data_IF_956616024283
#
_entry.id   IF_956616024283
#
_cell.length_a   1.000
_cell.length_b   1.000
_cell.length_c   1.000
_cell.angle_alpha   90.00
_cell.angle_beta   90.00
_cell.angle_gamma   90.00
#
_symmetry.space_group_name_H-M   'P 1'
#
loop_
_entity.id
_entity.type
_entity.pdbx_description
1 polymer ?
#
# COMPACT_ATOMS: atom_id res chain seq x y z
N UNK A 1 -3.51 15.30 -9.68
CA UNK A 1 -2.95 15.96 -8.73
C UNK A 1 -1.32 15.19 -8.97
N UNK A 2 -0.29 15.80 -9.32
CA UNK A 2 1.17 15.20 -9.08
C UNK A 2 1.42 14.80 -7.97
N UNK A 3 1.46 13.80 -7.43
CA UNK A 3 2.66 13.72 -5.98
C UNK A 3 4.00 13.56 -6.01
N UNK A 4 4.32 14.95 -5.95
CA UNK A 4 5.32 15.63 -5.64
C UNK A 4 6.47 15.16 -4.91
N UNK A 5 7.11 14.36 -4.32
CA UNK A 5 7.88 14.47 -3.08
C UNK A 5 8.88 15.14 -3.07
N UNK A 6 8.69 16.62 -2.66
CA UNK A 6 10.03 17.19 -2.13
C UNK A 6 9.60 18.77 -1.97
N UNK A 7 9.75 18.26 -0.72
CA UNK A 7 10.04 19.98 0.17
C UNK A 7 10.77 21.04 -0.94
N UNK A 8 10.49 21.65 -1.19
CA UNK A 8 10.97 23.01 -1.51
C UNK A 8 10.81 24.15 -0.29
N UNK A 9 11.70 24.32 0.53
CA UNK A 9 11.98 25.49 1.13
C UNK A 9 11.88 26.72 -0.08
N UNK A 10 11.18 27.80 -0.28
CA UNK A 10 11.16 29.52 -1.15
C UNK A 10 11.63 29.93 0.29
N UNK A 11 13.04 30.28 -0.27
CA UNK A 11 14.00 31.61 0.15
C UNK A 11 13.45 32.78 -0.81
N UNK A 12 12.62 33.64 -0.10
CA UNK A 12 12.79 34.99 -0.92
C UNK A 12 14.04 35.61 -0.93
N UNK A 13 14.71 35.64 -2.14
CA UNK A 13 15.85 36.85 -2.26
C UNK A 13 15.65 38.06 -2.67
N UNK A 14 15.83 38.97 -1.70
CA UNK A 14 15.86 40.33 -1.58
C UNK A 14 17.13 40.79 -2.57
N UNK A 15 17.35 41.27 -3.82
CA UNK A 15 17.82 42.04 -5.02
C UNK A 15 18.60 42.98 -4.19
N UNK A 16 19.61 43.39 -3.85
CA UNK A 16 20.71 44.43 -3.55
C UNK A 16 21.69 44.57 -4.55
N UNK A 17 21.71 45.41 -5.67
CA UNK A 17 22.26 45.95 -6.48
C UNK A 17 24.16 46.15 -6.01
N UNK A 18 24.97 45.27 -5.91
CA UNK A 18 26.05 45.54 -5.59
C UNK A 18 26.96 44.89 -6.37
N UNK A 19 27.89 45.75 -7.46
CA UNK A 19 28.80 44.79 -8.70
C UNK A 19 29.33 44.35 -8.20
N UNK A 20 30.22 42.82 -8.53
CA UNK A 20 31.39 42.04 -8.04
C UNK A 20 31.24 41.26 -8.86
N UNK A 21 32.31 40.72 -10.04
CA UNK A 21 32.49 39.65 -10.86
C UNK A 21 32.97 38.39 -10.03
N UNK A 22 31.74 37.51 -9.88
CA UNK A 22 32.18 36.53 -8.95
C UNK A 22 31.69 35.44 -9.95
N UNK A 23 32.50 34.42 -10.80
CA UNK A 23 32.30 33.26 -11.53
C UNK A 23 31.15 32.64 -10.75
N UNK A 24 30.07 32.65 -11.15
CA UNK A 24 29.22 32.00 -10.21
C UNK A 24 28.88 31.01 -11.09
N UNK A 25 29.49 29.71 -9.94
CA UNK A 25 28.96 28.22 -10.33
C UNK A 25 26.94 28.16 -10.59
N UNK A 26 26.96 27.90 -12.30
CA UNK A 26 25.61 27.91 -11.75
C UNK A 26 25.29 25.87 -11.72
N UNK A 27 25.16 25.84 -10.29
CA UNK A 27 24.54 24.50 -9.99
C UNK A 27 23.12 24.45 -10.96
N UNK A 28 23.52 23.60 -12.42
CA UNK A 28 22.51 22.96 -13.08
C UNK A 28 22.05 21.75 -11.96
N UNK A 29 20.87 22.14 -11.52
CA UNK A 29 20.14 20.85 -10.92
C UNK A 29 19.62 20.01 -12.08
N UNK A 30 20.35 19.39 -11.89
CA UNK A 30 19.76 17.98 -13.62
C UNK A 30 18.23 17.71 -13.27
N UNK A 31 17.88 17.58 -14.25
CA UNK A 31 16.07 17.32 -14.05
C UNK A 31 16.63 15.58 -13.12
N UNK A 32 15.47 15.50 -12.63
CA UNK A 32 15.70 14.29 -11.96
C UNK A 32 15.21 13.00 -13.30
N UNK A 33 16.14 11.98 -13.36
CA UNK A 33 16.32 10.72 -14.47
C UNK A 33 14.70 10.42 -14.51
N UNK A 34 14.24 10.42 -15.57
CA UNK A 34 12.84 9.76 -16.30
C UNK A 34 12.01 8.77 -15.57
N UNK A 35 11.37 8.13 -15.17
CA UNK A 35 10.76 7.43 -14.55
C UNK A 35 10.85 6.24 -15.32
N UNK A 36 11.60 5.10 -15.26
CA UNK A 36 12.19 3.53 -16.14
C UNK A 36 10.67 3.85 -16.38
N UNK A 37 10.34 2.82 -18.18
CA UNK A 37 9.19 2.43 -18.83
C UNK A 37 9.18 1.02 -18.09
N UNK A 38 7.71 0.79 -18.06
CA UNK A 38 7.71 -0.76 -17.49
C UNK A 38 8.08 -1.61 -18.85
N UNK A 39 9.15 -2.92 -17.83
CA UNK A 39 9.22 -4.14 -19.04
C UNK A 39 7.82 -4.51 -19.95
N UNK A 40 6.41 -4.76 -19.02
CA UNK A 40 5.16 -5.08 -19.72
C UNK A 40 4.60 -4.20 -19.22
N UNK A 41 3.83 -3.03 -19.81
CA UNK A 41 2.88 -1.82 -19.86
C UNK A 41 1.44 -2.99 -19.43
N UNK A 42 0.43 -1.96 -19.20
CA UNK A 42 -0.98 -2.48 -19.22
C UNK A 42 -1.44 -4.01 -18.93
N UNK A 43 -0.73 -4.87 -18.49
CA UNK A 43 -1.48 -5.93 -18.38
C UNK A 43 -2.57 -6.12 -17.76
N UNK A 44 -3.57 -7.00 -18.65
CA UNK A 44 -4.45 -7.01 -17.45
C UNK A 44 -4.48 -8.28 -16.77
N UNK A 45 -5.43 -8.36 -14.93
CA UNK A 45 -4.76 -9.25 -14.94
C UNK A 45 -6.59 -9.94 -14.51
N UNK A 46 -7.70 -9.21 -15.57
CA UNK A 46 -9.45 -9.06 -15.27
C UNK A 46 -9.86 -8.69 -16.33
N UNK A 47 -10.89 -8.89 -16.40
CA UNK A 47 -12.27 -8.49 -17.53
C UNK A 47 -12.26 -7.37 -17.22
N UNK A 48 -12.23 -6.19 -16.06
CA UNK A 48 -12.61 -5.15 -16.09
C UNK A 48 -11.45 -3.98 -16.90
N UNK A 49 -11.69 -3.01 -17.13
CA UNK A 49 -10.58 -1.88 -17.96
C UNK A 49 -9.93 -1.34 -16.89
N UNK A 50 -9.93 -1.38 -15.30
CA UNK A 50 -9.36 -1.25 -14.29
C UNK A 50 -8.48 -1.88 -13.78
N UNK A 51 -8.23 -3.61 -14.37
CA UNK A 51 -7.95 -4.47 -13.61
C UNK A 51 -6.47 -4.32 -14.70
N UNK A 52 -5.20 -3.67 -14.20
CA UNK A 52 -4.20 -3.26 -15.24
C UNK A 52 -3.32 -3.13 -14.11
N UNK A 53 -2.04 -4.16 -14.54
CA UNK A 53 -0.85 -3.96 -13.80
C UNK A 53 0.47 -3.19 -14.92
N UNK A 54 1.55 -2.60 -14.63
CA UNK A 54 2.99 -2.15 -15.18
C UNK A 54 3.97 -2.96 -14.57
N UNK A 55 4.63 -3.92 -14.73
CA UNK A 55 5.42 -4.84 -14.35
C UNK A 55 7.06 -4.10 -14.71
N UNK A 56 7.69 -3.86 -13.90
CA UNK A 56 9.09 -3.17 -13.84
C UNK A 56 10.15 -4.44 -13.15
N UNK A 57 10.57 -5.12 -14.38
CA UNK A 57 11.94 -5.96 -13.71
C UNK A 57 13.20 -5.99 -14.13
N UNK A 58 14.08 -6.24 -12.94
CA UNK A 58 15.23 -6.10 -12.69
C UNK A 58 16.29 -6.59 -13.90
N UNK A 59 16.97 -5.24 -14.68
CA UNK A 59 17.84 -5.78 -15.84
C UNK A 59 19.23 -6.49 -15.69
N UNK A 60 19.47 -6.49 -14.17
CA UNK A 60 20.55 -7.05 -13.75
C UNK A 60 20.15 -8.21 -12.77
N UNK A 61 21.06 -9.34 -13.03
CA UNK A 61 21.24 -10.49 -12.10
C UNK A 61 20.67 -11.90 -13.02
N UNK A 62 20.14 -12.76 -12.24
CA UNK A 62 19.49 -14.25 -13.16
C UNK A 62 18.06 -14.09 -13.05
N UNK A 63 17.32 -13.64 -11.94
CA UNK A 63 16.41 -14.02 -11.05
C UNK A 63 16.09 -15.33 -10.95
N UNK A 64 14.76 -16.29 -10.93
CA UNK A 64 13.98 -15.34 -10.59
C UNK A 64 13.26 -14.53 -9.53
N UNK A 65 13.19 -13.24 -9.82
CA UNK A 65 12.95 -11.67 -9.06
C UNK A 65 11.92 -11.84 -8.07
N UNK A 66 12.34 -11.66 -6.41
CA UNK A 66 11.16 -11.83 -5.44
C UNK A 66 10.53 -9.91 -6.04
N UNK A 67 9.26 -10.10 -5.51
CA UNK A 67 8.51 -8.64 -6.51
C UNK A 67 7.75 -8.32 -5.15
N UNK A 68 7.31 -7.22 -5.12
CA UNK A 68 6.72 -5.72 -4.45
C UNK A 68 5.39 -5.38 -5.51
N UNK A 69 4.36 -6.23 -5.00
CA UNK A 69 2.81 -5.72 -5.45
C UNK A 69 2.61 -4.08 -4.75
N UNK A 70 2.60 -2.87 -5.19
CA UNK A 70 2.25 -1.71 -4.63
C UNK A 70 1.19 -1.15 -5.60
N UNK A 71 -0.21 -1.28 -4.39
CA UNK A 71 -1.43 -0.80 -5.13
C UNK A 71 -1.68 0.62 -5.04
N UNK A 72 -2.72 1.03 -5.73
CA UNK A 72 -2.28 2.72 -6.10
C UNK A 72 -3.96 3.10 -5.66
N UNK A 73 -4.57 3.94 -6.04
CA UNK A 73 -5.93 4.50 -5.70
C UNK A 73 -6.83 3.66 -5.01
N UNK A 74 -7.80 3.99 -4.43
CA UNK A 74 -9.48 3.09 -4.06
C UNK A 74 -10.59 4.05 -4.74
N UNK A 75 -10.00 5.60 -4.92
CA UNK A 75 -11.14 6.31 -5.81
C UNK A 75 -11.06 6.54 -6.66
N UNK A 76 -9.76 6.64 -7.71
CA UNK A 76 -9.28 6.89 -8.64
C UNK A 76 -8.19 5.78 -9.34
N UNK A 77 -8.78 5.21 -10.17
CA UNK A 77 -7.45 4.17 -10.94
C UNK A 77 -6.22 5.17 -11.58
N UNK A 78 -5.42 4.09 -10.74
CA UNK A 78 -3.82 4.78 -10.86
C UNK A 78 -3.02 3.23 -10.63
N UNK A 79 -2.10 3.52 -11.73
CA UNK A 79 -0.56 2.95 -11.38
C UNK A 79 0.45 3.92 -10.98
N UNK A 80 0.81 3.64 -9.83
CA UNK A 80 2.05 4.20 -8.95
C UNK A 80 3.42 3.38 -8.59
N UNK A 81 3.73 2.78 -9.66
CA UNK A 81 5.15 2.33 -9.18
C UNK A 81 6.04 3.26 -8.05
N UNK A 82 6.55 2.58 -7.38
CA UNK A 82 7.33 2.82 -5.87
C UNK A 82 8.50 2.50 -6.34
N UNK A 83 9.49 3.35 -5.63
CA UNK A 83 11.09 3.57 -5.58
C UNK A 83 11.72 2.10 -6.61
N UNK A 84 11.63 2.44 -7.92
CA UNK A 84 12.33 1.92 -8.86
C UNK A 84 13.64 1.89 -8.98
N UNK A 85 14.27 3.23 -8.78
CA UNK A 85 15.40 3.45 -8.48
C UNK A 85 16.25 2.55 -7.24
N UNK A 86 15.34 2.14 -5.65
CA UNK A 86 15.92 1.62 -4.80
C UNK A 86 15.58 0.03 -4.90
N UNK A 87 14.65 -0.41 -5.57
CA UNK A 87 14.34 -1.96 -5.76
C UNK A 87 14.57 -2.70 -6.86
N UNK A 88 15.31 -1.89 -7.95
CA UNK A 88 15.24 -2.49 -8.86
C UNK A 88 16.96 -2.88 -9.10
N UNK A 89 17.52 -1.80 -8.83
CA UNK A 89 19.51 -2.57 -8.14
C UNK A 89 19.53 -3.49 -7.30
N UNK A 90 18.04 -3.52 -6.21
CA UNK A 90 18.42 -5.05 -5.58
C UNK A 90 18.22 -6.66 -5.83
N UNK A 91 17.97 -6.40 -7.47
CA UNK A 91 16.98 -7.19 -7.73
C UNK A 91 15.57 -7.85 -7.64
N UNK A 92 14.92 -6.87 -6.71
CA UNK A 92 13.56 -7.19 -6.56
C UNK A 92 12.85 -5.97 -7.54
N UNK A 93 11.98 -7.18 -8.42
CA UNK A 93 11.03 -6.78 -8.90
C UNK A 93 9.84 -5.64 -8.51
N UNK A 94 8.93 -4.66 -9.13
CA UNK A 94 8.22 -3.64 -8.66
C UNK A 94 7.22 -4.25 -9.62
N UNK A 95 5.78 -4.23 -8.94
CA UNK A 95 4.46 -3.97 -10.16
C UNK A 95 3.94 -3.16 -9.65
N UNK A 96 3.35 -2.57 -10.09
CA UNK A 96 2.47 -1.05 -10.07
C UNK A 96 0.82 -1.06 -10.45
N UNK A 97 0.07 -1.65 -9.33
CA UNK A 97 -1.34 -2.15 -9.27
C UNK A 97 -2.30 -1.21 -9.35
N UNK A 98 -3.62 -1.19 -10.63
CA UNK A 98 -4.46 -0.46 -10.59
C UNK A 98 -5.04 -1.45 -10.49
N UNK A 99 -6.53 -1.25 -10.03
CA UNK A 99 -7.68 -1.77 -9.44
C UNK A 99 -8.95 -1.25 -9.73
N UNK A 100 -9.92 -1.84 -9.75
CA UNK A 100 -11.29 -1.25 -9.59
C UNK A 100 -11.73 -0.22 -8.31
N UNK A 101 -12.24 0.70 -8.86
CA UNK A 101 -12.32 1.61 -7.29
C UNK A 101 -13.62 1.36 -6.54
N UNK A 102 -13.38 1.73 -5.34
CA UNK A 102 -14.99 1.65 -4.52
C UNK A 102 -16.32 2.94 -5.35
N UNK A 103 -15.63 3.76 -6.37
CA UNK A 103 -16.11 4.44 -7.12
C UNK A 103 -16.70 3.99 -7.59
N UNK A 104 -16.45 2.58 -8.78
CA UNK A 104 -16.62 1.92 -9.87
C UNK A 104 -17.38 0.66 -9.31
N UNK A 105 -17.54 0.14 -7.90
CA UNK A 105 -18.25 -0.49 -7.27
C UNK A 105 -19.72 0.04 -6.84
N UNK A 106 -20.07 1.52 -6.37
CA UNK A 106 -20.58 2.20 -6.47
C UNK A 106 -21.23 2.30 -8.03
N UNK A 107 -21.00 2.69 -8.38
CA UNK A 107 -22.09 2.57 -9.88
C UNK A 107 -22.29 1.54 -10.63
N UNK A 108 -21.65 0.76 -9.89
CA UNK A 108 -22.05 -0.98 -10.65
C UNK A 108 -22.91 -1.55 -9.87
N UNK A 109 -23.41 -0.27 -8.98
CA UNK A 109 -24.08 -0.89 -7.56
C UNK A 109 -23.97 -2.15 -7.01
N UNK A 110 -22.76 -2.39 -6.58
CA UNK A 110 -22.14 -3.60 -5.64
C UNK A 110 -22.70 -3.48 -4.39
N UNK A 111 -23.70 -4.17 -3.90
CA UNK A 111 -24.38 -3.93 -2.50
C UNK A 111 -22.97 -4.11 -1.43
N UNK A 112 -21.94 -4.43 -1.63
CA UNK A 112 -20.38 -3.98 -0.49
C UNK A 112 -19.38 -3.79 -1.52
N UNK A 113 -19.13 -2.60 -1.22
CA UNK A 113 -18.19 -1.59 -2.48
C UNK A 113 -17.07 -2.36 -2.44
N UNK A 114 -16.38 -2.19 -0.61
CA UNK A 114 -14.95 -3.03 -0.24
C UNK A 114 -15.07 -3.86 -0.88
N UNK A 115 -15.52 -4.96 -1.38
CA UNK A 115 -15.65 -6.15 -2.20
C UNK A 115 -14.94 -6.30 -3.20
N UNK A 116 -15.15 -5.35 -4.08
CA UNK A 116 -14.60 -5.08 -5.58
C UNK A 116 -13.05 -5.40 -5.18
N UNK A 117 -12.46 -3.89 -4.31
CA UNK A 117 -11.33 -4.11 -3.53
C UNK A 117 -10.45 -5.16 -3.18
N UNK A 118 -10.89 -5.50 -2.20
CA UNK A 118 -10.67 -6.58 -1.83
C UNK A 118 -10.70 -7.84 -2.83
N UNK A 119 -11.43 -8.16 -3.68
CA UNK A 119 -11.41 -9.69 -4.27
C UNK A 119 -10.13 -9.44 -5.40
N UNK A 120 -10.02 -7.77 -5.78
CA UNK A 120 -9.10 -7.78 -6.93
C UNK A 120 -7.57 -7.50 -6.68
N UNK A 121 -7.44 -7.28 -4.86
CA UNK A 121 -5.98 -7.96 -4.30
C UNK A 121 -5.76 -9.26 -4.32
N UNK A 122 -6.59 -10.09 -4.71
CA UNK A 122 -6.73 -11.07 -4.17
C UNK A 122 -6.37 -11.90 -5.64
N UNK A 123 -6.90 -11.33 -6.53
CA UNK A 123 -6.75 -11.55 -7.71
C UNK A 123 -6.13 -11.42 -8.75
N UNK A 124 -4.99 -9.79 -8.42
CA UNK A 124 -3.85 -9.80 -8.58
C UNK A 124 -2.72 -10.33 -8.33
N UNK A 125 -2.43 -10.81 -6.56
CA UNK A 125 -1.56 -11.64 -6.14
C UNK A 125 -1.68 -12.74 -7.22
N UNK A 126 -2.93 -13.74 -7.21
CA UNK A 126 -3.32 -14.99 -7.50
C UNK A 126 -2.24 -14.61 -9.19
N UNK A 127 -3.03 -13.79 -9.99
CA UNK A 127 -2.55 -13.63 -11.28
C UNK A 127 -1.11 -13.49 -11.56
N UNK A 128 -0.19 -12.51 -10.56
CA UNK A 128 1.13 -12.41 -10.61
C UNK A 128 2.20 -13.86 -10.20
N UNK A 129 1.35 -14.86 -9.62
CA UNK A 129 1.75 -15.91 -8.90
C UNK A 129 1.54 -16.99 -9.97
N UNK A 130 0.50 -17.25 -10.88
CA UNK A 130 0.22 -18.10 -11.86
C UNK A 130 1.29 -17.51 -12.64
N UNK A 131 1.43 -16.48 -13.31
CA UNK A 131 2.25 -16.19 -14.26
C UNK A 131 3.61 -15.81 -13.80
N UNK A 132 4.23 -16.00 -13.00
CA UNK A 132 5.23 -15.62 -12.03
C UNK A 132 6.70 -16.27 -13.37
N UNK A 133 6.55 -17.18 -13.85
CA UNK A 133 7.34 -17.63 -14.45
C UNK A 133 8.13 -16.87 -15.96
N UNK A 134 6.64 -16.59 -16.43
CA UNK A 134 6.81 -15.77 -17.61
C UNK A 134 7.91 -14.25 -17.80
N UNK A 135 7.75 -13.85 -16.80
CA UNK A 135 8.18 -12.79 -16.46
C UNK A 135 9.13 -12.65 -15.50
N UNK A 136 10.04 -14.24 -15.34
CA UNK A 136 11.23 -14.32 -14.46
C UNK A 136 11.18 -13.71 -13.05
N UNK A 137 9.65 -13.61 -12.74
CA UNK A 137 9.65 -13.30 -11.28
C UNK A 137 9.47 -14.64 -10.12
N UNK A 138 9.70 -14.22 -8.92
CA UNK A 138 9.48 -15.53 -7.73
C UNK A 138 8.36 -15.59 -7.33
N UNK A 139 7.53 -16.65 -7.62
CA UNK A 139 6.24 -16.83 -7.39
C UNK A 139 6.08 -17.15 -5.64
N UNK A 140 6.93 -17.25 -5.30
CA UNK A 140 6.91 -17.45 -3.48
C UNK A 140 7.20 -16.39 -2.70
N UNK A 141 8.37 -15.16 -3.06
CA UNK A 141 8.58 -14.45 -2.46
C UNK A 141 7.91 -13.33 -3.21
N UNK A 142 6.73 -12.74 -2.82
CA UNK A 142 5.43 -11.78 -3.22
C UNK A 142 5.21 -10.91 -1.86
N UNK A 143 5.90 -9.60 -1.88
CA UNK A 143 5.47 -8.59 -0.73
C UNK A 143 4.73 -7.88 -1.63
N UNK A 144 2.98 -6.81 -0.60
CA UNK A 144 2.57 -6.32 -1.02
C UNK A 144 3.09 -4.82 -0.30
N UNK A 145 2.50 -3.72 -0.58
CA UNK A 145 2.36 -2.56 -0.12
C UNK A 145 1.59 -1.31 -0.81
N UNK A 146 1.31 -0.24 -0.14
CA UNK A 146 0.65 0.62 -0.46
C UNK A 146 0.49 1.97 0.52
N UNK A 147 0.18 3.28 -0.22
CA UNK A 147 0.42 4.74 0.51
C UNK A 147 -1.10 5.40 0.66
N UNK A 148 -1.39 5.56 1.61
CA UNK A 148 -2.44 5.82 2.48
C UNK A 148 -3.90 4.70 2.16
N UNK A 149 -5.03 4.91 1.22
CA UNK A 149 -6.13 4.19 0.71
C UNK A 149 -5.56 2.78 0.04
N UNK A 150 -4.17 3.05 -0.29
CA UNK A 150 -3.73 1.80 -1.03
C UNK A 150 -2.80 0.64 0.10
N UNK A 151 -2.88 1.21 0.84
CA UNK A 151 -2.44 0.37 2.06
C UNK A 151 -3.43 -0.56 2.41
N UNK A 152 -4.78 -0.22 2.67
CA UNK A 152 -6.11 -1.15 3.11
C UNK A 152 -5.86 -2.74 2.17
N UNK A 153 -6.04 -2.70 0.85
CA UNK A 153 -6.39 -3.80 0.37
C UNK A 153 -4.53 -4.75 0.68
N UNK A 154 -3.23 -4.08 0.50
CA UNK A 154 -1.77 -4.71 1.22
C UNK A 154 -2.50 -5.72 2.52
N UNK A 155 -2.88 -4.34 3.56
CA UNK A 155 -3.44 -5.25 5.00
C UNK A 155 -4.30 -6.47 5.03
N UNK A 156 -5.45 -6.32 3.84
CA UNK A 156 -6.62 -6.80 3.82
C UNK A 156 -5.50 -8.28 3.42
N UNK A 157 -4.37 -8.89 2.31
CA UNK A 157 -3.98 -9.65 2.29
C UNK A 157 -3.06 -9.94 2.96
N UNK A 158 -2.03 -9.55 4.04
CA UNK A 158 -2.02 -9.57 5.20
C UNK A 158 -2.26 -10.50 5.99
N UNK A 159 -3.19 -10.11 6.18
CA UNK A 159 -4.28 -10.70 7.74
C UNK A 159 -5.02 -11.31 7.39
N UNK A 160 -5.61 -11.37 5.89
CA UNK A 160 -6.39 -12.47 5.75
C UNK A 160 -6.15 -14.29 5.21
N UNK A 161 -6.99 -14.93 5.59
CA UNK A 161 -6.77 -16.47 5.17
C UNK A 161 -6.27 -16.65 3.78
N UNK A 162 -5.88 -18.02 3.16
CA UNK A 162 -5.26 -17.63 1.78
C UNK A 162 -6.85 -18.59 1.29
N UNK A 163 -6.82 -17.41 0.21
CA UNK A 163 -8.35 -17.57 -0.78
C UNK A 163 -8.19 -18.46 -1.43
N UNK A 164 -6.75 -19.64 -1.90
CA UNK A 164 -7.10 -20.61 -3.21
C UNK A 164 -8.32 -21.50 -2.77
N UNK A 165 -8.90 -21.66 -4.32
CA UNK A 165 -9.67 -23.36 -4.35
C UNK A 165 -9.08 -23.38 -5.71
N UNK A 166 -8.84 -24.37 -4.73
CA UNK A 166 -8.59 -25.37 -6.09
C UNK A 166 -10.13 -25.69 -6.88
N UNK A 167 -10.61 -25.41 -6.49
CA UNK A 167 -11.79 -26.05 -7.21
C UNK A 167 -12.52 -25.28 -8.67
N UNK A 168 -11.92 -24.02 -8.37
CA UNK A 168 -12.56 -23.00 -9.47
C UNK A 168 -11.85 -23.37 -10.83
N UNK A 169 -13.13 -23.44 -11.54
CA UNK A 169 -12.72 -23.43 -12.80
C UNK A 169 -11.68 -22.29 -13.33
N UNK A 170 -11.49 -21.28 -13.01
CA UNK A 170 -10.83 -19.92 -13.41
C UNK A 170 -8.89 -20.52 -12.26
N UNK A 171 -8.08 -21.06 -13.37
CA UNK A 171 -6.84 -21.06 -12.72
C UNK A 171 -6.33 -19.85 -12.47
N UNK A 172 -6.60 -19.14 -12.29
CA UNK A 172 -6.05 -17.53 -11.35
C UNK A 172 -6.52 -18.13 -9.60
N UNK A 173 -7.51 -18.34 -9.32
CA UNK A 173 -8.37 -18.62 -8.42
C UNK A 173 -7.61 -19.91 -7.44
N UNK A 174 -7.16 -20.71 -8.50
CA UNK A 174 -6.50 -21.90 -7.94
C UNK A 174 -5.21 -22.02 -6.85
N UNK A 175 -4.53 -20.92 -7.52
CA UNK A 175 -3.46 -20.36 -6.70
C UNK A 175 -3.32 -19.81 -5.40
N UNK A 176 -2.49 -19.33 -4.66
CA UNK A 176 -2.39 -18.88 -2.92
C UNK A 176 -2.51 -16.95 -3.36
N UNK A 177 -3.20 -16.45 -2.31
CA UNK A 177 -3.08 -15.42 -2.12
C UNK A 177 -2.30 -14.74 -1.60
N UNK A 178 -1.43 -15.51 -0.06
CA UNK A 178 -0.54 -15.76 0.53
C UNK A 178 0.90 -14.39 0.20
N UNK A 179 0.86 -13.73 0.84
CA UNK A 179 1.98 -12.95 0.74
C UNK A 179 3.01 -12.81 1.56
N UNK A 180 4.58 -12.81 1.83
CA UNK A 180 5.67 -12.72 2.18
C UNK A 180 5.55 -11.83 3.10
N UNK A 181 5.14 -10.25 3.00
CA UNK A 181 4.89 -9.22 3.82
C UNK A 181 4.50 -8.21 3.99
N UNK A 182 4.02 -7.13 4.62
CA UNK A 182 3.12 -6.10 3.75
C UNK A 182 3.94 -4.54 4.32
N UNK A 183 3.61 -3.90 3.75
CA UNK A 183 4.15 -2.11 3.90
C UNK A 183 3.12 -0.95 3.65
N UNK A 184 2.90 -0.78 4.90
CA UNK A 184 1.90 0.30 4.82
C UNK A 184 2.30 1.51 5.12
N UNK A 185 1.95 2.72 4.23
CA UNK A 185 2.66 4.03 4.39
C UNK A 185 1.47 5.17 4.88
N UNK A 186 1.12 5.81 5.93
CA UNK A 186 0.09 6.73 6.22
C UNK A 186 -1.20 6.03 5.88
N UNK A 187 -1.46 4.79 6.33
CA UNK A 187 -2.77 4.46 6.03
C UNK A 187 -3.48 3.86 7.16
N UNK A 188 -4.81 3.67 6.44
CA UNK A 188 -6.37 3.57 7.32
C UNK A 188 -6.52 1.75 7.46
N UNK A 189 -6.14 1.23 8.60
CA UNK A 189 -6.24 -0.47 8.55
C UNK A 189 -7.57 -0.94 8.96
N UNK A 190 -8.38 -0.07 9.08
CA UNK A 190 -9.69 -0.81 9.69
C UNK A 190 -10.58 0.16 8.60
N UNK A 191 -11.89 -0.96 8.49
CA UNK A 191 -13.42 -0.07 7.90
C UNK A 191 -14.10 0.19 8.75
N UNK A 192 -14.18 -0.66 10.39
CA UNK A 192 -15.45 -0.41 10.93
C UNK A 192 -15.27 1.30 11.94
N UNK A 193 -16.24 1.63 11.64
CA UNK A 193 -16.48 3.39 12.27
C UNK A 193 -16.11 3.18 13.41
N UNK A 194 -16.54 2.49 14.29
CA UNK A 194 -16.03 2.81 16.04
C UNK A 194 -15.17 2.69 16.05
N UNK A 195 -13.80 1.70 15.51
CA UNK A 195 -13.04 1.51 15.48
C UNK A 195 -12.14 2.79 15.21
N UNK A 196 -12.63 3.25 14.12
CA UNK A 196 -11.76 4.90 13.64
C UNK A 196 -12.15 5.39 14.36
N UNK A 197 -13.25 6.00 14.75
CA UNK A 197 -13.64 6.40 16.23
C UNK A 197 -12.68 6.99 17.71
N UNK A 198 -12.49 5.22 17.74
CA UNK A 198 -11.41 5.04 19.11
C UNK A 198 -9.93 5.33 18.74
N UNK A 199 -9.88 5.02 17.53
CA UNK A 199 -7.71 5.40 17.43
C UNK A 199 -7.49 6.84 17.08
N UNK A 200 -8.80 7.26 16.32
CA UNK A 200 -8.92 8.92 15.65
C UNK A 200 -10.10 9.30 15.92
N UNK A 201 -9.97 9.92 17.12
CA UNK A 201 -11.46 11.01 17.24
C UNK A 201 -11.90 11.93 16.23
N UNK A 202 -12.82 12.33 15.87
CA UNK A 202 -13.72 12.94 14.81
C UNK A 202 -13.04 12.32 13.46
N UNK A 203 -12.23 11.71 13.45
CA UNK A 203 -12.25 11.24 11.88
C UNK A 203 -13.39 10.40 11.03
N UNK A 204 -13.50 11.15 9.75
CA UNK A 204 -14.70 10.50 8.86
C UNK A 204 -14.14 10.04 7.61
N UNK A 205 -13.96 8.57 7.61
CA UNK A 205 -13.16 8.18 6.40
C UNK A 205 -13.72 6.67 6.27
N UNK A 206 -13.51 6.24 4.90
CA UNK A 206 -14.09 4.59 4.64
C UNK A 206 -15.55 4.56 4.60
N UNK A 207 -16.16 5.40 4.34
CA UNK A 207 -18.03 5.31 4.08
C UNK A 207 -18.09 4.92 2.78
N UNK A 208 -17.45 4.94 1.93
CA UNK A 208 -17.72 4.03 0.83
C UNK A 208 -17.76 2.78 0.84
N UNK A 209 -16.68 2.03 1.86
CA UNK A 209 -16.59 0.89 1.96
C UNK A 209 -17.76 -0.16 1.80
N UNK A 210 -18.87 0.64 2.52
CA UNK A 210 -20.29 -0.04 2.66
C UNK A 210 -21.15 0.87 2.06
N UNK A 211 -21.23 1.75 1.09
CA UNK A 211 -21.88 2.32 -0.36
C UNK A 211 -22.88 3.32 0.73
N UNK A 212 -22.77 3.77 2.00
CA UNK A 212 -23.26 4.83 2.97
C UNK A 212 -22.44 6.30 3.51
N UNK A 213 -23.08 7.23 3.98
CA UNK A 213 -22.31 7.73 5.12
C UNK A 213 -21.86 7.43 5.84
N UNK A 214 -20.34 8.03 6.83
CA UNK A 214 -19.99 8.03 7.61
C UNK A 214 -21.04 7.68 8.85
N UNK A 215 -21.31 8.63 8.93
CA UNK A 215 -22.50 8.72 10.54
C UNK A 215 -23.93 7.50 10.01
N UNK A 216 -24.24 7.33 8.71
CA UNK A 216 -24.81 6.35 8.79
C UNK A 216 -23.90 4.77 9.06
N UNK A 217 -23.00 4.49 8.55
CA UNK A 217 -21.83 3.71 8.70
C UNK A 217 -22.07 3.23 10.16
N UNK A 218 -21.18 4.24 11.22
CA UNK A 218 -21.49 4.44 13.00
C UNK A 218 -23.09 3.94 13.31
N UNK A 219 -23.94 4.52 13.07
CA UNK A 219 -25.42 4.21 13.34
C UNK A 219 -25.62 2.34 12.99
N UNK A 220 -25.83 1.82 11.97
CA UNK A 220 -25.70 0.89 11.28
C UNK A 220 -24.91 -0.24 11.27
N UNK A 221 -23.84 0.07 12.53
CA UNK A 221 -22.33 -0.49 12.66
C UNK A 221 -22.58 -1.97 12.84
N UNK A 222 -23.99 -2.51 13.66
CA UNK A 222 -24.09 -3.72 13.69
C UNK A 222 -24.30 -4.64 12.77
N UNK A 223 -25.41 -4.39 12.03
CA UNK A 223 -26.15 -4.60 10.57
C UNK A 223 -24.72 -4.76 9.90
N UNK A 224 -23.41 -3.84 9.97
CA UNK A 224 -22.46 -3.95 9.01
C UNK A 224 -21.21 -5.09 9.75
N UNK A 225 -21.41 -5.56 11.25
CA UNK A 225 -20.46 -6.18 11.42
C UNK A 225 -20.16 -7.67 10.52
N UNK A 226 -20.99 -7.86 10.15
CA UNK A 226 -20.39 -9.53 8.86
C UNK A 226 -19.70 -8.66 8.03
N UNK A 227 -20.00 -7.77 7.14
CA UNK A 227 -19.11 -7.16 6.04
C UNK A 227 -17.54 -6.98 7.03
N UNK A 228 -17.80 -5.90 8.20
CA UNK A 228 -16.39 -5.68 8.88
C UNK A 228 -15.51 -6.72 9.27
N UNK A 229 -16.07 -8.12 9.80
CA UNK A 229 -15.23 -9.42 10.45
C UNK A 229 -14.96 -10.16 8.68
N UNK A 230 -15.82 -9.89 7.97
CA UNK A 230 -14.77 -10.59 6.32
C UNK A 230 -14.02 -9.68 5.90
N UNK A 231 -13.83 -8.40 6.06
CA UNK A 231 -13.27 -7.46 5.04
C UNK A 231 -12.10 -6.09 5.43
N UNK A 232 -12.24 -6.06 6.89
CA UNK A 232 -11.59 -5.57 7.61
C UNK A 232 -10.14 -5.60 8.27
N UNK A 233 -9.07 -5.67 7.63
CA UNK A 233 -7.65 -5.75 7.90
C UNK A 233 -7.47 -6.20 9.79
N UNK A 234 -7.98 -5.46 10.63
CA UNK A 234 -7.69 -5.38 11.83
C UNK A 234 -8.93 -6.86 12.36
N UNK A 235 -9.69 -6.73 12.07
CA UNK A 235 -11.08 -7.77 12.40
C UNK A 235 -10.21 -9.11 11.59
N UNK A 236 -9.02 -9.24 10.88
CA UNK A 236 -8.66 -10.55 10.44
C UNK A 236 -7.20 -10.89 10.85
N UNK A 237 -6.85 -10.04 11.59
CA UNK A 237 -5.57 -10.57 12.63
C UNK A 237 -5.50 -11.59 13.81
N UNK A 238 -4.33 -12.56 13.38
CA UNK A 238 -3.96 -13.83 13.63
C UNK A 238 -2.83 -13.93 13.66
N UNK A 239 -2.05 -14.72 14.55
CA UNK A 239 -0.49 -14.91 14.85
C UNK A 239 0.02 -15.58 13.72
N UNK A 240 -0.74 -16.11 12.38
CA UNK A 240 -0.08 -16.53 11.37
C UNK A 240 -0.48 -15.23 10.26
N UNK A 241 -0.77 -14.24 10.38
CA UNK A 241 -0.63 -12.63 9.58
C UNK A 241 0.81 -12.95 8.73
N UNK A 242 1.01 -11.92 8.22
CA UNK A 242 1.94 -11.75 7.11
C UNK A 242 2.87 -11.09 8.13
N UNK A 243 4.12 -10.39 8.33
CA UNK A 243 4.95 -9.06 9.02
C UNK A 243 4.65 -8.26 8.44
N UNK A 244 4.02 -7.41 9.30
CA UNK A 244 3.53 -5.79 8.80
C UNK A 244 4.15 -4.64 9.10
N UNK A 245 4.62 -3.83 8.41
CA UNK A 245 4.96 -2.87 8.43
C UNK A 245 4.74 -1.66 8.59
N UNK A 246 4.43 -0.56 9.26
CA UNK A 246 3.42 0.75 9.00
C UNK A 246 4.94 1.91 9.02
N UNK A 247 4.73 2.66 8.19
CA UNK A 247 5.65 4.17 8.67
C UNK A 247 5.06 5.11 8.13
N UNK A 248 5.17 6.39 8.84
CA UNK A 248 4.12 7.44 9.18
C UNK A 248 5.85 8.38 9.05
N UNK A 249 5.57 9.56 8.63
CA UNK A 249 6.50 10.83 8.80
C UNK A 249 6.09 11.77 9.33
N UNK A 250 4.97 11.77 9.69
CA UNK A 250 3.72 12.91 10.61
C UNK A 250 4.22 12.18 12.06
N UNK A 251 4.75 13.01 13.33
CA UNK A 251 4.63 12.40 14.43
C UNK A 251 2.99 12.72 15.07
N UNK A 252 2.83 12.03 16.63
CA UNK A 252 1.80 12.35 16.94
C UNK A 252 1.16 13.37 17.29
N UNK A 253 1.72 14.71 17.28
CA UNK A 253 1.37 15.87 17.14
C UNK A 253 0.83 16.04 15.46
N UNK A 254 -0.06 17.52 15.21
CA UNK A 254 -0.24 17.73 13.59
C UNK A 254 0.55 18.62 13.23
N UNK A 255 1.31 18.59 12.33
CA UNK A 255 1.78 19.94 11.16
C UNK A 255 1.19 20.81 11.11
N UNK A 256 2.10 21.88 11.19
CA UNK A 256 1.24 23.26 11.31
C UNK A 256 0.49 23.78 9.69
N UNK A 257 1.24 23.06 8.84
CA UNK A 257 1.55 23.01 7.15
C UNK A 257 -0.44 21.98 7.26
N UNK A 258 -0.51 21.11 7.38
CA UNK A 258 -1.40 19.95 7.36
C UNK A 258 -2.88 20.25 8.27
N UNK A 259 -3.64 20.22 7.23
CA UNK A 259 -5.20 20.65 7.84
C UNK A 259 -5.75 19.54 8.51
N UNK A 260 -6.25 19.58 9.28
CA UNK A 260 -6.80 18.71 10.37
C UNK A 260 -7.45 17.56 10.11
N UNK A 261 -8.05 17.60 8.85
CA UNK A 261 -8.80 16.41 8.01
C UNK A 261 -7.78 15.89 7.86
N UNK A 262 -6.69 16.37 7.40
CA UNK A 262 -5.97 15.67 6.65
C UNK A 262 -5.17 14.81 6.96
N UNK A 263 -4.79 15.82 8.33
CA UNK A 263 -3.45 14.89 9.67
C UNK A 263 -4.81 13.85 10.22
N UNK A 264 -5.88 13.75 10.76
CA UNK A 264 -6.93 12.55 10.98
C UNK A 264 -7.00 11.63 10.34
N UNK A 265 -7.11 11.72 9.20
CA UNK A 265 -6.97 10.41 7.71
C UNK A 265 -5.76 10.37 7.77
N UNK A 266 -4.60 10.59 7.83
CA UNK A 266 -3.17 10.12 7.87
C UNK A 266 -2.56 10.18 9.23
N UNK A 267 -2.77 9.90 10.60
CA UNK A 267 -2.17 9.98 11.67
C UNK A 267 -1.76 8.94 11.77
N UNK A 268 -0.08 8.57 12.75
CA UNK A 268 0.09 7.68 12.80
C UNK A 268 -0.34 6.94 14.08
N UNK A 269 -1.64 7.19 14.76
CA UNK A 269 -2.53 6.67 15.43
C UNK A 269 -3.10 5.53 15.50
N UNK A 270 -3.18 5.52 13.75
CA UNK A 270 -3.74 4.60 13.13
C UNK A 270 -3.24 3.08 13.61
N UNK A 271 -2.06 3.65 12.60
CA UNK A 271 -0.75 2.13 13.27
C UNK A 271 -0.44 2.11 14.55
N UNK A 272 -0.49 2.90 15.39
CA UNK A 272 -0.72 2.01 17.23
C UNK A 272 -1.66 1.60 17.54
N UNK A 273 -2.64 2.40 16.79
CA UNK A 273 -4.29 1.57 17.08
C UNK A 273 -4.35 -0.27 17.04
N UNK A 274 -3.55 -0.30 15.62
CA UNK A 274 -3.16 -1.58 14.86
C UNK A 274 -2.29 -2.39 15.31
N UNK A 275 -1.18 -2.39 15.80
CA UNK A 275 -0.15 -2.66 16.69
C UNK A 275 -0.86 -2.91 17.72
N UNK A 276 -1.55 -2.79 18.99
CA UNK A 276 -2.05 -3.26 19.92
C UNK A 276 -2.96 -4.38 19.55
N UNK A 277 -3.40 -4.39 18.62
CA UNK A 277 -4.36 -5.58 18.40
C UNK A 277 -3.18 -7.06 17.46
N UNK A 278 -2.35 -6.12 17.08
CA UNK A 278 -1.41 -7.20 16.28
C UNK A 278 -0.78 -7.78 17.54
N UNK A 279 -0.44 -7.11 18.28
CA UNK A 279 0.51 -7.57 19.96
C UNK A 279 -0.52 -8.34 20.61
N UNK A 280 -2.06 -8.53 20.53
CA UNK A 280 -2.79 -9.11 21.32
C UNK A 280 -3.03 -10.81 20.35
N UNK A 281 -3.21 -10.56 19.08
CA UNK A 281 -3.30 -11.38 17.96
C UNK A 281 -2.02 -12.56 17.74
N UNK A 282 -0.85 -12.05 18.88
CA UNK A 282 0.60 -12.59 18.25
C UNK A 282 1.38 -12.65 17.15
N UNK A 283 0.74 -11.53 16.16
CA UNK A 283 0.93 -10.92 15.26
C UNK A 283 2.48 -9.91 15.20
N UNK A 284 3.16 -10.05 14.31
CA UNK A 284 4.61 -9.72 14.20
C UNK A 284 3.89 -8.29 13.20
N UNK A 285 3.83 -6.96 14.00
CA UNK A 285 4.02 -5.65 13.30
C UNK A 285 4.58 -4.46 14.12
N UNK A 286 5.27 -4.20 12.80
CA UNK A 286 6.22 -3.24 13.35
C UNK A 286 5.78 -1.54 13.15
N UNK A 287 5.63 -0.53 14.29
CA UNK A 287 5.27 1.19 13.63
C UNK A 287 6.45 1.60 14.09
N UNK A 288 6.29 2.90 13.24
CA UNK A 288 7.37 3.68 13.00
C UNK A 288 6.85 5.09 12.79
N UNK A 289 7.08 5.91 13.66
CA UNK A 289 7.14 7.62 13.47
C UNK A 289 8.12 8.54 14.23
N UNK A 290 7.98 9.79 14.10
CA UNK A 290 9.25 10.32 14.71
C UNK A 290 9.08 10.22 16.05
N UNK A 291 8.46 9.92 16.93
CA UNK A 291 8.43 9.84 18.02
C UNK A 291 8.63 8.88 18.52
N UNK A 292 8.83 7.53 17.84
CA UNK A 292 8.81 6.11 17.72
C UNK A 292 9.58 5.33 16.50
N UNK A 293 11.04 5.74 16.73
CA UNK A 293 11.97 5.23 15.96
C UNK A 293 12.00 3.38 15.62
N UNK A 294 12.08 2.70 15.17
CA UNK A 294 12.62 1.49 15.13
C UNK A 294 14.10 1.13 14.96
N UNK A 295 14.63 0.41 15.37
CA UNK A 295 16.09 -0.38 14.92
C UNK A 295 16.54 -1.45 14.46
N UNK A 296 15.27 -1.96 14.15
CA UNK A 296 15.10 -3.21 13.04
C UNK A 296 15.31 -3.33 11.58
N UNK A 297 14.39 -2.14 11.32
CA UNK A 297 15.10 -1.35 9.61
C UNK A 297 14.67 -0.09 9.65
N UNK A 298 16.05 0.27 8.55
CA UNK A 298 15.94 1.65 8.35
C UNK A 298 14.66 1.99 8.27
N UNK A 299 14.29 1.76 7.21
CA UNK A 299 12.64 2.68 6.38
C UNK A 299 12.01 1.49 6.37
N UNK A 300 10.78 1.15 5.44
CA UNK A 300 9.68 0.66 4.69
C UNK A 300 10.46 -0.10 3.91
N UNK A 301 11.14 0.61 3.30
CA UNK A 301 11.87 -0.18 1.97
C UNK A 301 12.62 -1.07 2.41
N UNK A 302 13.67 -0.81 3.30
CA UNK A 302 14.41 -1.55 3.76
C UNK A 302 13.87 -3.02 4.27
N UNK A 303 12.43 -2.54 5.27
CA UNK A 303 11.81 -3.92 5.64
C UNK A 303 11.45 -4.58 4.25
N UNK A 304 11.09 -4.35 3.07
CA UNK A 304 10.71 -4.77 2.37
C UNK A 304 11.31 -5.93 1.24
N UNK A 305 12.93 -5.35 1.67
CA UNK A 305 13.75 -5.93 0.58
C UNK A 305 14.25 -7.39 1.73
N UNK A 306 14.88 -6.92 3.25
CA UNK A 306 15.39 -7.89 3.90
C UNK A 306 14.32 -9.21 4.19
N UNK A 307 12.54 -8.91 3.81
CA UNK A 307 11.85 -9.71 4.15
C UNK A 307 11.89 -10.50 2.58
N UNK A 308 11.77 -10.07 1.99
CA UNK A 308 12.18 -10.74 0.47
C UNK A 308 13.60 -11.70 -0.04
N UNK A 309 14.52 -10.95 0.77
CA UNK A 309 15.82 -11.88 0.58
C UNK A 309 16.06 -12.75 1.80
N UNK A 310 15.42 -12.97 2.81
CA UNK A 310 15.46 -13.78 4.11
C UNK A 310 14.88 -15.04 3.40
N UNK A 311 15.56 -16.20 3.72
CA UNK A 311 15.50 -17.56 3.28
C UNK A 311 14.35 -18.24 3.89
N UNK A 312 13.91 -17.16 4.95
CA UNK A 312 12.96 -17.66 5.46
C UNK A 312 11.46 -17.59 4.74
N UNK A 313 11.37 -16.78 3.78
CA UNK A 313 10.87 -16.08 3.15
C UNK A 313 10.47 -17.42 2.01
N UNK A 314 11.29 -17.78 1.33
CA UNK A 314 11.17 -18.92 0.45
C UNK A 314 10.56 -20.38 0.84
N UNK A 315 9.97 -20.72 2.40
CA UNK A 315 9.59 -21.65 3.34
C UNK A 315 7.94 -21.37 3.61
N UNK A 316 7.47 -20.48 3.58
CA UNK A 316 6.54 -19.82 3.98
C UNK A 316 5.10 -19.91 2.46
#
# INVERSE_FOLDING_TARGET
MRYIWRQSRMLSALVTLGGILGLGILDVYAAPPPTPKPTHADVSYGPHPNQLIDIYVPTQGKGPYPTILWFGGLWKPAKHPVRLDYFLPKECAVVAVQMRTMTDAVSDKVAKPVSYVMNDACRVVQFVRLNAARWNLDAQRIAVGGGSQGALPALYLGCSADRADPKSADPVEQVSTKVTCVAAYRCQPTIDPKRMQEWVPGVKWGAPAFGCSFEESLKRRDELLPIIAKWSPDALLHKGAAPIYFENEWGMTQPEDITEVNYKVHSPAWAVGFQKLAQQAGAVCYVKYPEHPTEKYKDIWDFLVQQLQSPAAASR
#
